data_IF_307727586856
#
_entry.id   IF_307727586856
#
_cell.length_a   1.000
_cell.length_b   1.000
_cell.length_c   1.000
_cell.angle_alpha   90.00
_cell.angle_beta   90.00
_cell.angle_gamma   90.00
#
_symmetry.space_group_name_H-M   'P 1'
#
loop_
_entity.id
_entity.type
_entity.pdbx_description
1 polymer ?
#
# COMPACT_ATOMS: atom_id res chain seq x y z
N UNK A 1 21.00 21.03 46.53
CA UNK A 1 21.14 19.57 46.32
C UNK A 1 19.86 19.72 45.06
N UNK A 2 20.00 20.06 44.22
CA UNK A 2 19.61 20.31 43.18
C UNK A 2 19.14 18.62 42.90
N UNK A 3 17.64 18.84 43.10
CA UNK A 3 17.31 17.14 42.47
C UNK A 3 16.36 17.27 41.02
N UNK A 4 17.28 16.75 40.72
CA UNK A 4 17.03 16.44 39.20
C UNK A 4 16.14 15.43 38.97
N UNK A 5 14.71 15.68 38.60
CA UNK A 5 13.93 15.00 38.25
C UNK A 5 14.06 14.46 36.70
N UNK A 6 14.54 13.39 36.66
CA UNK A 6 14.65 12.61 35.40
C UNK A 6 13.31 12.51 34.93
N UNK A 7 12.62 13.32 34.43
CA UNK A 7 11.35 12.50 33.22
C UNK A 7 12.01 11.72 32.37
N UNK A 8 11.86 10.07 33.02
CA UNK A 8 11.77 9.44 31.65
C UNK A 8 10.52 9.14 31.25
N UNK A 9 10.95 10.06 29.63
CA UNK A 9 9.84 9.69 28.63
C UNK A 9 10.22 8.04 28.37
N UNK A 10 9.12 7.40 28.86
CA UNK A 10 8.62 6.27 28.14
C UNK A 10 8.62 6.76 26.79
N UNK A 11 9.16 7.22 25.76
CA UNK A 11 8.98 6.87 24.27
C UNK A 11 9.18 5.73 23.83
N UNK A 12 7.21 5.63 23.90
CA UNK A 12 6.79 3.91 23.01
C UNK A 12 7.60 4.14 21.69
N UNK A 13 8.38 3.77 21.73
CA UNK A 13 8.85 3.08 20.25
C UNK A 13 7.73 2.49 19.88
N UNK A 14 6.96 2.85 19.07
CA UNK A 14 5.97 2.29 17.89
C UNK A 14 6.72 1.10 17.24
N UNK A 15 7.10 0.10 17.37
CA UNK A 15 7.67 -1.08 16.76
C UNK A 15 6.19 -1.00 15.81
N UNK A 16 6.73 -0.54 14.49
CA UNK A 16 5.92 -0.31 13.15
C UNK A 16 6.04 -1.99 13.00
N UNK A 17 4.89 -2.48 13.34
CA UNK A 17 4.47 -3.74 12.43
C UNK A 17 4.44 -3.10 11.44
N UNK A 18 4.67 -4.31 10.77
CA UNK A 18 4.55 -4.25 9.13
C UNK A 18 3.19 -5.22 8.83
N UNK A 19 2.36 -4.33 8.38
CA UNK A 19 0.95 -4.57 7.85
C UNK A 19 0.84 -5.12 6.67
N UNK A 20 0.05 -6.37 6.56
CA UNK A 20 -0.34 -7.01 5.53
C UNK A 20 -1.09 -6.51 5.14
N UNK A 21 -0.94 -6.00 3.86
CA UNK A 21 -1.86 -5.49 2.49
C UNK A 21 -2.25 -6.99 1.34
N UNK A 22 -3.66 -7.04 1.45
CA UNK A 22 -4.16 -8.03 0.51
C UNK A 22 -4.33 -7.35 -0.63
N UNK A 23 -4.51 -8.53 -1.41
CA UNK A 23 -5.05 -7.98 -3.09
C UNK A 23 -6.25 -8.69 -3.18
N UNK A 24 -7.37 -8.40 -3.93
CA UNK A 24 -8.34 -8.98 -3.73
C UNK A 24 -9.14 -9.46 -5.19
N UNK A 25 -7.82 -8.25 -6.07
CA UNK A 25 -8.38 -9.00 -7.36
C UNK A 25 -7.22 -8.42 -8.78
N UNK A 26 -6.60 -9.19 -9.41
CA UNK A 26 -5.77 -9.17 -10.55
C UNK A 26 -4.31 -8.83 -9.26
N UNK A 27 -3.36 -8.04 -10.43
CA UNK A 27 -2.11 -7.76 -9.85
C UNK A 27 -2.10 -6.29 -9.60
N UNK A 28 -1.42 -5.83 -8.36
CA UNK A 28 -0.85 -4.43 -8.29
C UNK A 28 0.94 -4.25 -8.45
N UNK A 29 1.08 -3.67 -8.33
CA UNK A 29 2.99 -3.01 -8.24
C UNK A 29 2.78 -2.61 -7.05
N UNK A 30 3.91 -2.94 -5.62
CA UNK A 30 4.24 -2.16 -5.09
C UNK A 30 5.64 -1.63 -5.20
N UNK A 31 6.01 -0.89 -5.24
CA UNK A 31 7.78 -0.12 -5.11
C UNK A 31 8.25 -1.39 -6.06
N UNK A 32 7.72 -1.75 -7.96
CA UNK A 32 7.99 -2.20 -8.47
C UNK A 32 7.90 -3.67 -8.49
N UNK A 33 7.51 -4.16 -7.08
CA UNK A 33 7.26 -5.67 -6.98
C UNK A 33 5.89 -5.73 -7.73
N UNK A 34 5.76 -7.07 -7.94
CA UNK A 34 4.33 -7.45 -7.93
C UNK A 34 3.33 -8.36 -7.42
N UNK A 35 2.53 -8.05 -7.28
CA UNK A 35 1.53 -8.84 -5.80
C UNK A 35 0.39 -9.00 -6.46
N UNK A 36 -0.20 -10.44 -6.02
CA UNK A 36 -1.43 -10.75 -6.08
C UNK A 36 -2.30 -11.33 -5.13
N UNK A 37 -1.64 -11.88 -4.22
CA UNK A 37 -2.45 -12.19 -2.91
C UNK A 37 -2.55 -11.17 -1.41
N UNK A 38 -0.95 -10.94 -1.20
CA UNK A 38 -0.54 -10.62 -0.15
C UNK A 38 1.01 -10.18 -0.12
N UNK A 39 0.86 -8.90 0.68
CA UNK A 39 2.45 -8.41 1.22
C UNK A 39 2.32 -7.61 2.14
N UNK A 40 3.76 -8.03 2.96
CA UNK A 40 3.87 -7.27 4.37
C UNK A 40 4.68 -5.66 3.61
N UNK A 41 4.06 -4.88 4.09
CA UNK A 41 4.49 -3.36 3.41
C UNK A 41 4.58 -2.62 5.02
N UNK A 42 5.50 -1.25 5.06
CA UNK A 42 5.33 -0.69 5.65
C UNK A 42 5.23 1.08 4.67
N UNK A 43 4.03 1.32 5.43
CA UNK A 43 3.42 2.84 4.90
C UNK A 43 4.62 3.69 4.74
N UNK A 44 4.78 5.11 4.03
CA UNK A 44 3.88 5.54 2.81
C UNK A 44 4.55 4.41 1.97
N UNK A 45 3.68 4.21 0.87
CA UNK A 45 3.76 3.34 -0.14
C UNK A 45 2.76 3.84 -1.68
N UNK A 46 3.51 3.78 -2.74
CA UNK A 46 2.64 3.93 -4.21
C UNK A 46 2.44 2.42 -4.64
N UNK A 47 0.84 2.24 -4.69
CA UNK A 47 0.09 1.69 -5.24
C UNK A 47 -0.02 1.72 -6.86
N UNK A 48 0.48 1.11 -7.60
CA UNK A 48 -0.13 1.16 -9.47
C UNK A 48 -0.92 -0.01 -9.12
N UNK A 49 -1.90 -0.01 -10.46
CA UNK A 49 -3.25 -1.03 -10.07
C UNK A 49 -3.87 -0.89 -11.44
N UNK A 50 -4.76 -1.37 -11.98
CA UNK A 50 -5.45 -1.23 -13.45
C UNK A 50 -5.04 -1.95 -13.97
N UNK A 51 -3.92 -2.97 -14.28
CA UNK A 51 -3.23 -3.49 -15.34
C UNK A 51 -4.03 -4.41 -16.16
N UNK A 52 -3.74 -4.30 -17.45
CA UNK A 52 -4.52 -4.89 -18.12
C UNK A 52 -3.43 -6.40 -18.80
N UNK A 53 -4.12 -7.31 -17.83
CA UNK A 53 -3.57 -9.05 -17.48
C UNK A 53 -3.52 -9.67 -18.90
N UNK A 54 -3.45 -9.07 -20.10
CA UNK A 54 -3.85 -9.35 -21.69
C UNK A 54 -2.38 -9.19 -21.95
N UNK A 55 -1.68 -7.88 -21.73
CA UNK A 55 -0.46 -7.28 -21.62
C UNK A 55 0.64 -8.11 -21.96
N UNK A 56 1.84 -8.59 -23.15
CA UNK A 56 2.63 -8.81 -23.00
C UNK A 56 3.85 -8.40 -23.41
N UNK A 57 3.55 -6.87 -22.93
CA UNK A 57 5.06 -5.92 -23.00
C UNK A 57 5.53 -5.87 -21.52
N UNK A 58 6.70 -6.05 -21.90
CA UNK A 58 7.37 -5.90 -20.52
C UNK A 58 7.05 -4.84 -19.65
N UNK A 59 6.93 -3.83 -19.99
CA UNK A 59 6.68 -2.18 -19.04
C UNK A 59 5.36 -1.80 -19.89
N UNK A 60 4.29 -1.42 -18.37
CA UNK A 60 3.05 -1.06 -19.32
C UNK A 60 2.62 0.26 -18.34
N UNK A 61 1.75 1.00 -18.79
CA UNK A 61 1.40 2.48 -17.98
C UNK A 61 -0.08 1.47 -17.25
N UNK A 62 -0.17 1.91 -15.87
CA UNK A 62 -0.68 1.17 -15.26
C UNK A 62 -2.07 1.92 -15.66
N UNK A 63 -3.06 1.53 -14.98
CA UNK A 63 -4.97 2.29 -14.90
C UNK A 63 -5.02 3.23 -14.56
N UNK A 64 -4.22 3.31 -13.13
CA UNK A 64 -4.47 3.75 -11.76
C UNK A 64 -3.14 4.20 -10.82
N UNK A 65 -3.04 4.57 -9.52
CA UNK A 65 -1.84 4.58 -8.91
C UNK A 65 -2.51 5.38 -7.48
N UNK A 66 -2.20 4.76 -6.37
CA UNK A 66 -2.56 5.54 -5.23
C UNK A 66 -1.34 5.50 -4.08
N UNK A 67 -1.38 7.11 -4.03
CA UNK A 67 -0.08 7.27 -2.73
C UNK A 67 -0.95 6.89 -1.40
N UNK A 68 -0.41 5.47 -0.85
CA UNK A 68 -1.06 4.96 0.26
C UNK A 68 -0.67 5.13 1.44
N UNK A 69 -1.52 5.67 2.56
CA UNK A 69 -0.78 5.72 3.68
C UNK A 69 -1.52 5.33 4.98
N UNK A 70 -1.30 5.12 5.93
CA UNK A 70 -1.75 4.53 6.94
C UNK A 70 -0.94 4.72 8.48
N UNK A 71 -1.08 4.59 9.91
CA UNK A 71 -0.69 4.82 10.89
C UNK A 71 0.30 2.68 10.93
N UNK A 72 1.40 3.35 11.66
CA UNK A 72 2.12 1.79 11.36
C UNK A 72 1.76 0.78 12.32
N UNK A 73 0.58 0.84 13.02
CA UNK A 73 -0.19 0.20 14.38
C UNK A 73 -1.42 -0.40 13.59
N UNK A 74 -1.76 0.13 12.13
CA UNK A 74 -2.88 -0.92 11.61
C UNK A 74 -2.38 -2.27 11.19
N UNK A 75 -3.79 -3.30 11.97
CA UNK A 75 -3.75 -4.34 11.38
C UNK A 75 -3.54 -4.80 9.39
N UNK A 76 -4.14 -5.62 9.11
CA UNK A 76 -4.39 -6.03 7.65
C UNK A 76 -5.20 -5.07 7.28
N UNK A 77 -4.72 -4.55 6.11
CA UNK A 77 -5.54 -3.81 5.26
C UNK A 77 -5.58 -4.27 3.80
N UNK A 78 -6.53 -4.06 2.89
CA UNK A 78 -7.36 -4.74 2.13
C UNK A 78 -7.64 -3.53 1.04
N UNK A 79 -6.61 -3.92 -0.55
CA UNK A 79 -6.78 -3.41 -1.77
C UNK A 79 -7.88 -4.20 -2.33
N UNK A 80 -9.05 -3.61 -2.19
CA UNK A 80 -10.61 -4.09 -2.95
C UNK A 80 -10.78 -4.17 -4.32
N UNK A 81 -11.55 -4.81 -4.94
CA UNK A 81 -11.60 -5.11 -6.38
C UNK A 81 -12.26 -4.05 -6.85
N UNK A 82 -12.64 -2.66 -5.87
CA UNK A 82 -12.76 -1.10 -6.44
C UNK A 82 -11.51 -0.46 -6.48
N UNK A 83 -10.66 -0.99 -6.56
CA UNK A 83 -9.30 -0.60 -6.25
C UNK A 83 -8.79 0.73 -5.19
N UNK A 84 -9.88 0.52 -3.93
CA UNK A 84 -9.92 1.49 -2.92
C UNK A 84 -9.35 0.29 -1.66
N UNK A 85 -8.67 0.93 -0.62
CA UNK A 85 -8.26 0.38 0.91
C UNK A 85 -9.50 0.74 1.84
N UNK A 86 -9.48 -0.57 2.48
CA UNK A 86 -10.64 -0.79 3.47
C UNK A 86 -9.73 -1.16 4.68
N UNK A 87 -10.09 -1.67 5.96
CA UNK A 87 -9.31 -2.10 6.75
C UNK A 87 -10.05 -3.94 6.78
N UNK A 88 -9.80 -3.93 8.31
CA UNK A 88 -10.36 -5.34 8.50
C UNK A 88 -11.98 -5.67 8.68
N UNK A 89 -12.26 -4.75 8.83
CA UNK A 89 -13.74 -4.66 9.01
C UNK A 89 -14.59 -4.29 7.44
N UNK A 90 -14.02 -4.26 6.89
CA UNK A 90 -14.59 -3.31 5.40
C UNK A 90 -14.61 -1.99 5.55
N UNK A 91 -13.92 -1.08 6.30
CA UNK A 91 -14.44 0.43 6.41
C UNK A 91 -13.11 0.96 5.10
N UNK A 92 -13.74 2.12 4.39
CA UNK A 92 -12.46 2.61 3.65
C UNK A 92 -11.94 3.28 4.45
N UNK A 93 -10.49 3.24 4.42
CA UNK A 93 -9.75 3.58 4.87
C UNK A 93 -9.38 5.36 4.56
N UNK A 94 -10.02 6.52 4.94
CA UNK A 94 -10.22 7.50 4.83
C UNK A 94 -10.66 7.93 3.11
N UNK A 95 -11.07 6.90 2.38
CA UNK A 95 -11.48 7.46 1.02
C UNK A 95 -10.56 7.64 -0.09
N UNK A 96 -9.22 6.74 0.76
CA UNK A 96 -7.90 5.86 0.07
C UNK A 96 -8.85 5.21 -1.55
N UNK A 97 -8.80 5.71 -2.64
CA UNK A 97 -8.69 5.00 -3.67
C UNK A 97 -8.04 5.24 -4.75
N UNK A 98 -7.70 4.18 -5.84
CA UNK A 98 -6.42 4.02 -6.78
C UNK A 98 -7.36 5.60 -7.91
N UNK A 99 -6.32 6.25 -8.35
CA UNK A 99 -7.12 7.60 -9.18
C UNK A 99 -5.88 7.38 -10.87
N UNK A 100 -6.40 7.75 -11.54
CA UNK A 100 -5.83 7.95 -12.82
C UNK A 100 -5.73 9.52 -13.20
N UNK A 101 -4.34 9.90 -12.72
CA UNK A 101 -3.93 11.29 -13.34
C UNK A 101 -3.70 11.74 -14.99
N UNK A 102 -4.09 10.78 -15.50
CA UNK A 102 -3.98 10.96 -16.74
C UNK A 102 -2.59 10.63 -17.69
N UNK A 103 -1.64 10.85 -16.31
CA UNK A 103 -0.27 10.78 -16.23
C UNK A 103 0.72 10.02 -15.69
N UNK A 104 0.33 9.05 -15.99
CA UNK A 104 1.41 7.63 -15.14
C UNK A 104 2.32 7.00 -15.86
N UNK A 105 3.44 6.45 -14.84
CA UNK A 105 4.48 6.21 -15.14
C UNK A 105 4.55 4.76 -16.36
N UNK A 106 5.62 4.15 -17.09
CA UNK A 106 5.54 2.99 -17.77
C UNK A 106 6.30 2.10 -16.03
N UNK A 107 5.55 1.02 -15.73
CA UNK A 107 5.96 0.18 -14.28
C UNK A 107 6.23 -0.92 -15.25
N UNK A 108 7.24 -1.97 -14.64
CA UNK A 108 7.37 -3.42 -14.53
C UNK A 108 5.69 -3.90 -15.02
N UNK A 109 5.88 -4.78 -15.76
CA UNK A 109 3.98 -5.07 -15.75
C UNK A 109 3.79 -6.96 -14.90
N UNK A 110 3.12 -6.32 -14.25
CA UNK A 110 2.56 -7.83 -12.91
C UNK A 110 2.36 -9.20 -13.40
N UNK A 111 1.98 -8.70 -15.13
CA UNK A 111 1.72 -10.02 -15.72
C UNK A 111 2.89 -10.67 -16.68
N UNK A 112 3.87 -9.73 -16.65
CA UNK A 112 4.98 -9.93 -17.39
C UNK A 112 5.78 -11.39 -16.96
N UNK A 113 5.86 -12.65 -18.03
CA UNK A 113 6.61 -13.71 -16.90
C UNK A 113 7.38 -14.46 -18.48
#
# INVERSE_FOLDING_TARGET
>A
MVKILCLAALGLAALSQATTLHVNKGYITIDDAAVRSSVSVSPPVTIYAGFDGSSTKQYVTPGCSLDASWPSNYGDVYFGADNCLYDSNGQNINGQCCKNPGKLPKVRNPYYG
#
